data_IF_713527551694
#
_entry.id   IF_713527551694
#
_cell.length_a   1.000
_cell.length_b   1.000
_cell.length_c   1.000
_cell.angle_alpha   90.00
_cell.angle_beta   90.00
_cell.angle_gamma   90.00
#
_symmetry.space_group_name_H-M   'P 1'
#
loop_
_entity.id
_entity.type
_entity.pdbx_description
1 polymer ?
#
# COMPACT_ATOMS: atom_id res chain seq x y z
N UNK A 1 -5.32 -42.07 -65.09
CA UNK A 1 -4.59 -43.33 -65.15
C UNK A 1 -3.08 -42.92 -65.36
N UNK A 2 -2.31 -42.96 -64.70
CA UNK A 2 -1.28 -43.83 -64.51
C UNK A 2 0.21 -43.51 -65.72
N UNK A 3 1.03 -42.59 -64.73
CA UNK A 3 1.93 -42.87 -64.17
C UNK A 3 3.23 -43.54 -65.00
N UNK A 4 4.27 -42.92 -65.30
CA UNK A 4 5.84 -43.97 -64.82
C UNK A 4 7.15 -43.27 -64.84
N UNK A 5 7.69 -42.40 -63.82
CA UNK A 5 8.75 -42.84 -63.13
C UNK A 5 10.29 -43.35 -63.89
N UNK A 6 11.20 -42.64 -64.08
CA UNK A 6 12.73 -42.38 -63.39
C UNK A 6 13.09 -42.95 -64.85
N UNK A 7 14.89 -42.46 -64.60
CA UNK A 7 16.20 -42.97 -64.89
C UNK A 7 17.12 -42.08 -63.82
N UNK A 8 18.06 -42.67 -63.81
CA UNK A 8 19.43 -42.18 -63.15
C UNK A 8 20.06 -41.81 -63.89
N UNK A 9 21.42 -40.65 -63.64
CA UNK A 9 22.85 -41.03 -63.11
C UNK A 9 23.50 -39.74 -63.14
N UNK A 10 24.46 -40.28 -62.39
CA UNK A 10 25.39 -38.12 -62.18
C UNK A 10 26.36 -38.37 -62.92
N UNK A 11 27.37 -37.38 -63.25
CA UNK A 11 28.46 -36.78 -62.54
C UNK A 11 29.01 -35.52 -63.70
N UNK A 12 30.04 -34.91 -62.86
CA UNK A 12 30.63 -33.86 -63.54
C UNK A 12 31.42 -32.49 -62.53
N UNK A 13 32.62 -32.84 -61.77
CA UNK A 13 33.81 -32.23 -61.22
C UNK A 13 34.00 -30.78 -61.74
N UNK A 14 33.66 -29.28 -60.66
CA UNK A 14 33.81 -28.41 -61.25
C UNK A 14 34.54 -27.26 -59.91
N UNK A 15 35.94 -27.46 -60.66
CA UNK A 15 37.06 -26.74 -60.06
C UNK A 15 36.61 -24.89 -58.94
N UNK A 16 37.65 -25.38 -58.38
CA UNK A 16 37.51 -24.04 -57.27
C UNK A 16 37.71 -22.59 -57.95
N UNK A 17 36.80 -22.04 -57.14
CA UNK A 17 36.95 -20.25 -57.47
C UNK A 17 37.72 -19.73 -55.58
N UNK A 18 37.81 -18.48 -56.29
CA UNK A 18 38.64 -17.97 -55.19
C UNK A 18 38.11 -17.21 -53.47
N UNK A 19 38.65 -16.88 -52.37
CA UNK A 19 37.58 -16.86 -51.48
C UNK A 19 37.69 -15.50 -51.38
N UNK A 20 36.91 -14.73 -51.17
CA UNK A 20 36.52 -13.37 -50.60
C UNK A 20 36.61 -13.22 -49.38
N UNK A 21 37.46 -12.73 -48.94
CA UNK A 21 37.27 -11.79 -47.17
C UNK A 21 36.53 -10.99 -47.28
N UNK A 22 35.98 -11.38 -46.13
CA UNK A 22 34.46 -10.66 -45.88
C UNK A 22 35.14 -10.28 -44.55
N UNK A 23 35.36 -8.75 -44.34
CA UNK A 23 35.78 -7.90 -42.79
C UNK A 23 34.28 -8.61 -42.67
N UNK A 24 34.68 -8.50 -41.20
CA UNK A 24 33.59 -8.49 -39.73
C UNK A 24 33.42 -7.47 -39.22
N UNK A 25 32.49 -6.71 -39.54
CA UNK A 25 32.09 -5.22 -38.65
C UNK A 25 32.95 -5.56 -37.28
N UNK A 26 33.24 -4.00 -36.63
CA UNK A 26 33.53 -4.07 -35.53
C UNK A 26 32.71 -4.45 -34.22
N UNK A 27 33.04 -5.18 -33.44
CA UNK A 27 32.50 -5.17 -31.87
C UNK A 27 32.20 -4.38 -31.57
N UNK A 28 30.70 -3.84 -31.45
CA UNK A 28 30.18 -2.85 -30.20
C UNK A 28 30.56 -3.30 -29.31
N UNK A 29 31.13 -2.02 -28.28
CA UNK A 29 31.65 -2.77 -26.91
C UNK A 29 29.77 -2.37 -26.44
N UNK A 30 29.54 -3.67 -26.09
CA UNK A 30 28.13 -3.64 -24.92
C UNK A 30 28.50 -2.91 -23.88
N UNK A 31 28.14 -1.54 -23.67
CA UNK A 31 28.13 -1.24 -22.48
C UNK A 31 27.92 -1.98 -21.13
N UNK A 32 28.52 -1.56 -19.85
CA UNK A 32 27.98 -2.68 -18.75
C UNK A 32 26.23 -2.29 -18.30
N UNK A 33 25.27 -3.29 -18.40
CA UNK A 33 24.03 -2.83 -17.59
C UNK A 33 24.32 -2.73 -16.54
N UNK A 34 24.19 -1.41 -16.10
CA UNK A 34 24.03 -0.67 -14.86
C UNK A 34 22.93 -1.30 -14.27
N UNK A 35 23.07 -2.33 -13.50
CA UNK A 35 22.27 -2.85 -12.63
C UNK A 35 21.47 -1.30 -11.65
N UNK A 36 20.23 -1.28 -11.48
CA UNK A 36 19.73 -0.28 -10.68
C UNK A 36 20.54 -0.32 -9.05
N UNK A 37 21.23 0.49 -9.02
CA UNK A 37 22.30 0.33 -7.44
C UNK A 37 21.23 0.39 -6.48
N UNK A 38 20.31 1.42 -6.63
CA UNK A 38 19.41 1.84 -5.88
C UNK A 38 18.52 0.81 -5.34
N UNK A 39 18.80 0.94 -3.50
CA UNK A 39 17.71 -0.17 -2.98
C UNK A 39 16.31 0.09 -3.29
N UNK A 40 15.52 -1.30 -3.87
CA UNK A 40 13.91 -1.21 -3.84
C UNK A 40 13.40 0.14 -2.62
N UNK A 41 11.93 0.05 -3.13
CA UNK A 41 11.14 0.67 -1.74
C UNK A 41 11.39 -0.48 -0.86
N UNK A 42 10.86 0.27 0.39
CA UNK A 42 10.40 -0.99 1.86
C UNK A 42 8.59 -0.19 2.04
N UNK A 43 7.75 -1.42 2.58
CA UNK A 43 7.13 -1.28 2.99
C UNK A 43 6.66 -2.19 4.34
N UNK A 44 5.75 -0.98 5.53
CA UNK A 44 5.32 -1.78 6.77
C UNK A 44 4.09 -1.12 6.34
N UNK A 45 3.14 -2.93 7.09
CA UNK A 45 1.47 -2.84 7.50
C UNK A 45 1.27 -2.89 8.69
N UNK A 46 0.28 -2.27 9.26
CA UNK A 46 0.08 -2.64 10.40
C UNK A 46 -1.75 -2.92 10.49
N UNK A 47 -1.66 -4.59 10.76
CA UNK A 47 -2.67 -4.88 11.10
C UNK A 47 -3.45 -4.75 12.38
N UNK A 48 -4.47 -5.53 12.80
CA UNK A 48 -5.40 -5.30 13.66
C UNK A 48 -5.07 -6.86 14.36
N UNK A 49 -4.21 -7.65 15.27
CA UNK A 49 -4.25 -8.29 15.75
C UNK A 49 -2.21 -8.92 16.77
N UNK A 50 -1.72 -8.78 17.63
CA UNK A 50 -1.25 -9.57 18.38
C UNK A 50 -1.34 -9.42 20.24
N UNK A 51 -0.95 -9.58 21.11
CA UNK A 51 -1.76 -9.28 22.44
C UNK A 51 -0.28 -9.29 23.44
N UNK A 52 0.27 -9.19 23.39
CA UNK A 52 2.07 -9.25 24.43
C UNK A 52 2.96 -8.89 24.80
N UNK A 53 2.87 -7.62 23.60
CA UNK A 53 4.01 -7.12 23.55
C UNK A 53 3.83 -5.27 23.71
N UNK A 54 3.70 -4.73 25.01
CA UNK A 54 3.38 -3.66 25.09
C UNK A 54 4.46 -2.53 25.72
N UNK A 55 5.49 -3.38 25.91
CA UNK A 55 6.81 -2.89 25.83
C UNK A 55 7.57 -2.02 24.86
N UNK A 56 7.45 -2.43 23.70
CA UNK A 56 7.34 -1.34 22.59
C UNK A 56 6.76 -0.24 22.07
N UNK A 57 5.58 -0.24 22.78
CA UNK A 57 4.57 1.37 22.99
C UNK A 57 5.46 2.12 23.70
N UNK A 58 6.50 2.62 22.85
CA UNK A 58 7.68 3.78 22.79
C UNK A 58 7.91 4.49 22.04
N UNK A 59 7.20 5.56 21.80
CA UNK A 59 7.34 7.15 21.15
C UNK A 59 6.95 7.44 19.62
N UNK A 60 6.64 6.28 19.23
CA UNK A 60 6.34 6.56 17.71
C UNK A 60 5.06 5.30 17.09
N UNK A 61 4.99 4.98 17.69
CA UNK A 61 3.63 3.82 17.28
C UNK A 61 2.45 3.86 17.30
N UNK A 62 1.92 5.10 18.43
CA UNK A 62 0.44 5.20 18.83
C UNK A 62 0.06 6.66 17.58
N UNK A 63 1.20 7.54 17.87
CA UNK A 63 1.21 9.10 16.97
C UNK A 63 1.63 8.60 15.90
N UNK A 64 2.04 7.41 14.93
CA UNK A 64 2.20 7.72 13.32
C UNK A 64 0.61 6.53 12.78
N UNK A 65 -0.11 5.78 14.06
CA UNK A 65 -1.20 5.10 13.83
C UNK A 65 -2.34 5.86 13.77
N UNK A 66 -2.54 6.87 14.70
CA UNK A 66 -3.22 7.85 14.79
C UNK A 66 -3.29 8.95 14.94
N UNK A 67 -1.57 10.14 14.54
CA UNK A 67 -1.64 11.19 14.67
C UNK A 67 -2.13 11.91 13.38
N UNK A 68 -2.07 13.29 13.45
CA UNK A 68 -2.54 13.95 12.53
C UNK A 68 -1.57 14.47 11.61
N UNK A 69 -1.19 14.96 10.48
CA UNK A 69 -0.65 15.24 9.62
C UNK A 69 0.30 16.64 10.20
N UNK A 70 -0.32 17.18 10.92
CA UNK A 70 0.54 17.98 11.49
C UNK A 70 1.24 17.63 12.73
N UNK A 71 0.82 16.77 13.49
CA UNK A 71 1.80 16.37 14.59
C UNK A 71 2.84 15.14 14.37
N UNK A 72 3.15 15.27 13.18
CA UNK A 72 4.10 14.53 12.59
C UNK A 72 5.29 15.43 11.55
N UNK A 73 4.51 16.90 11.17
CA UNK A 73 5.13 17.57 11.09
C UNK A 73 5.87 18.70 11.97
N UNK A 74 5.44 18.77 13.29
CA UNK A 74 6.09 19.32 14.26
C UNK A 74 7.20 18.84 14.73
N UNK A 75 6.52 17.19 15.23
CA UNK A 75 7.51 16.45 15.24
C UNK A 75 9.22 16.38 14.33
N UNK A 76 8.94 16.41 13.35
CA UNK A 76 9.91 16.51 12.23
C UNK A 76 9.72 17.98 11.41
N UNK A 77 10.13 18.98 11.73
CA UNK A 77 10.30 20.45 11.66
C UNK A 77 10.99 20.88 9.80
N UNK A 78 12.54 19.47 9.89
CA UNK A 78 13.06 19.85 8.16
C UNK A 78 12.17 18.75 7.55
N UNK A 79 11.23 18.01 7.68
CA UNK A 79 10.42 17.31 6.57
C UNK A 79 9.88 17.97 5.91
N UNK A 80 8.79 17.62 4.80
CA UNK A 80 7.91 18.49 4.14
C UNK A 80 6.11 17.30 3.74
N UNK A 81 5.78 18.00 4.45
CA UNK A 81 4.59 16.84 4.63
C UNK A 81 3.68 17.47 3.72
N UNK A 82 2.89 16.40 2.95
CA UNK A 82 1.69 16.67 1.75
C UNK A 82 0.59 15.90 2.19
N UNK A 83 -0.25 16.48 2.91
CA UNK A 83 -1.71 16.06 3.05
C UNK A 83 -2.42 15.95 2.14
N UNK A 84 -3.30 14.66 1.29
CA UNK A 84 -4.16 14.46 0.54
C UNK A 84 -5.49 14.16 0.64
N UNK A 85 -6.87 14.56 0.19
CA UNK A 85 -7.97 14.33 0.36
C UNK A 85 -8.70 14.78 -0.92
N UNK A 86 -9.76 13.95 -1.25
CA UNK A 86 -11.21 13.93 -2.12
C UNK A 86 -11.53 15.17 -1.51
N UNK A 87 -11.58 16.01 -0.53
CA UNK A 87 -12.26 16.83 -0.14
C UNK A 87 -11.30 17.74 0.56
N UNK A 88 -12.14 18.90 0.51
CA UNK A 88 -11.48 20.14 1.04
C UNK A 88 -11.03 20.44 2.55
N UNK A 89 -10.59 19.57 3.40
CA UNK A 89 -11.36 19.47 5.01
C UNK A 89 -9.91 19.55 5.74
N UNK A 90 -9.30 21.10 5.20
CA UNK A 90 -8.07 21.67 5.88
C UNK A 90 -8.02 21.83 7.35
N UNK A 91 -7.63 22.04 8.28
CA UNK A 91 -7.43 22.48 9.51
C UNK A 91 -7.01 23.85 9.37
N UNK A 92 -8.11 24.98 10.71
CA UNK A 92 -7.36 26.71 10.31
C UNK A 92 -5.94 26.86 10.69
N UNK A 93 -5.55 25.90 10.99
CA UNK A 93 -4.11 26.16 11.37
C UNK A 93 -2.80 25.05 11.83
N UNK A 94 -2.38 24.76 10.44
CA UNK A 94 -1.39 23.57 10.23
C UNK A 94 -0.16 24.27 10.66
N UNK A 95 1.10 23.15 10.88
CA UNK A 95 2.78 23.79 11.09
C UNK A 95 3.24 24.04 8.87
N UNK A 96 4.11 25.38 9.35
CA UNK A 96 4.54 25.90 7.86
C UNK A 96 4.87 25.27 7.01
N UNK A 97 5.23 23.37 7.37
CA UNK A 97 5.91 22.64 6.64
C UNK A 97 5.35 21.69 6.35
N UNK A 98 4.12 22.10 6.13
CA UNK A 98 2.67 20.93 5.73
C UNK A 98 1.84 21.94 5.11
N UNK A 99 1.19 20.95 3.36
CA UNK A 99 0.62 21.51 2.63
C UNK A 99 -0.20 20.30 2.37
N UNK A 100 -1.27 21.02 1.91
CA UNK A 100 -2.83 19.86 1.22
C UNK A 100 -3.51 19.82 -0.01
N UNK A 101 -3.27 18.97 -0.82
CA UNK A 101 -3.48 19.15 -2.29
C UNK A 101 -4.53 17.90 -2.37
N UNK A 102 -5.76 18.22 -3.38
CA UNK A 102 -7.11 17.84 -3.38
C UNK A 102 -6.36 16.87 -4.49
N UNK A 103 -6.54 15.54 -3.84
CA UNK A 103 -6.35 14.51 -4.62
C UNK A 103 -6.72 12.93 -4.66
N UNK A 104 -7.13 12.36 -5.86
CA UNK A 104 -8.23 10.66 -5.26
C UNK A 104 -7.37 9.91 -5.65
N UNK A 105 -7.10 9.45 -4.16
CA UNK A 105 -6.51 8.32 -3.82
C UNK A 105 -6.34 6.77 -4.95
N UNK A 106 -7.80 6.92 -5.62
CA UNK A 106 -7.93 5.41 -6.53
C UNK A 106 -7.81 5.68 -8.13
N UNK A 107 -7.12 7.49 -8.05
CA UNK A 107 -6.43 7.40 -9.78
C UNK A 107 -5.02 7.78 -9.70
N UNK A 108 -4.62 7.81 -10.79
CA UNK A 108 -3.66 8.43 -10.59
C UNK A 108 -2.84 9.63 -10.32
N UNK A 109 -1.78 9.16 -9.16
CA UNK A 109 -1.12 10.15 -8.37
C UNK A 109 -0.66 11.72 -8.93
N UNK A 110 -0.85 12.69 -8.58
CA UNK A 110 -0.40 13.66 -9.66
C UNK A 110 1.21 13.96 -9.46
N UNK A 111 1.90 13.52 -8.09
CA UNK A 111 3.03 13.66 -7.96
C UNK A 111 3.97 12.63 -9.42
N UNK A 112 4.92 12.98 -9.16
CA UNK A 112 6.18 12.16 -10.15
C UNK A 112 6.51 11.26 -9.31
N UNK A 113 7.31 10.15 -10.17
CA UNK A 113 8.18 9.25 -9.80
C UNK A 113 9.18 9.65 -8.81
N UNK A 114 9.43 8.42 -7.95
CA UNK A 114 10.35 8.63 -6.64
C UNK A 114 10.34 10.19 -6.45
N UNK A 115 9.39 10.38 -5.79
CA UNK A 115 8.90 11.93 -5.41
C UNK A 115 9.13 11.63 -3.66
N UNK A 116 8.49 10.82 -3.00
CA UNK A 116 8.54 11.30 -1.42
C UNK A 116 9.44 9.87 -1.24
N UNK A 117 10.13 10.19 -0.09
CA UNK A 117 10.57 9.41 0.60
C UNK A 117 9.76 8.58 1.65
N UNK A 118 8.79 9.20 2.39
CA UNK A 118 7.95 8.09 2.70
C UNK A 118 6.33 8.69 2.57
N UNK A 119 5.29 7.14 2.20
CA UNK A 119 4.41 7.67 2.08
C UNK A 119 3.11 6.52 2.88
N UNK A 120 2.18 7.51 3.72
CA UNK A 120 1.60 7.13 4.70
C UNK A 120 0.38 6.94 4.82
N UNK A 121 0.15 5.73 4.60
CA UNK A 121 -1.72 5.15 3.90
C UNK A 121 -2.72 5.39 5.02
N UNK A 122 -3.29 5.74 5.49
CA UNK A 122 -4.55 5.21 6.39
C UNK A 122 -5.89 5.20 6.21
N UNK A 123 -6.73 4.68 7.17
CA UNK A 123 -7.87 4.72 7.39
C UNK A 123 -8.90 4.90 5.48
N UNK A 124 -8.47 4.15 4.98
CA UNK A 124 -9.23 4.42 3.77
C UNK A 124 -9.66 3.01 3.09
N UNK A 125 -10.18 2.17 4.20
CA UNK A 125 -10.79 0.95 4.13
C UNK A 125 -12.54 1.31 3.31
N UNK A 126 -12.44 0.64 3.00
CA UNK A 126 -14.34 0.84 2.48
C UNK A 126 -14.56 2.23 1.21
N UNK A 127 -13.24 2.54 0.78
CA UNK A 127 -13.12 3.87 -0.11
C UNK A 127 -12.45 3.22 -1.27
N UNK A 128 -11.32 2.21 -1.11
CA UNK A 128 -10.69 1.77 -2.28
C UNK A 128 -11.42 0.60 -3.12
N UNK A 129 -11.71 0.42 -4.10
CA UNK A 129 -11.61 -0.67 -4.60
C UNK A 129 -10.70 -1.69 -5.18
N UNK A 130 -9.63 -0.99 -5.85
CA UNK A 130 -8.15 -1.46 -6.50
C UNK A 130 -7.28 -1.37 -5.73
N UNK A 131 -7.22 -2.16 -4.61
CA UNK A 131 -6.04 -1.98 -3.25
C UNK A 131 -4.60 -2.51 -4.31
N UNK A 132 -4.46 -2.83 -5.37
CA UNK A 132 -3.25 -3.47 -6.18
C UNK A 132 -2.47 -2.18 -7.02
N UNK A 133 -3.92 -1.45 -7.08
CA UNK A 133 -3.33 0.24 -8.48
C UNK A 133 -3.17 0.84 -7.29
N UNK A 134 -3.82 0.56 -6.02
CA UNK A 134 -3.26 2.05 -4.82
C UNK A 134 -1.90 1.87 -4.26
N UNK A 135 -1.21 0.52 -4.28
CA UNK A 135 0.37 0.14 -4.00
C UNK A 135 0.67 0.07 -5.15
N UNK A 136 0.76 0.15 -6.36
CA UNK A 136 1.20 0.40 -7.37
C UNK A 136 2.00 1.96 -7.47
N UNK A 137 0.42 2.85 -7.47
CA UNK A 137 0.72 4.39 -7.84
C UNK A 137 1.93 4.76 -6.23
N UNK A 138 1.20 3.81 -4.69
CA UNK A 138 2.51 3.99 -3.45
C UNK A 138 4.11 3.89 -4.33
N UNK A 139 4.11 2.28 -4.83
CA UNK A 139 5.82 2.09 -5.01
C UNK A 139 5.87 3.21 -5.91
N UNK A 140 5.62 3.80 -7.50
CA UNK A 140 5.92 4.82 -8.25
C UNK A 140 6.38 5.97 -8.03
N UNK A 141 4.93 6.57 -6.84
CA UNK A 141 5.80 7.69 -5.77
C UNK A 141 6.94 7.67 -5.30
N UNK A 142 7.23 6.55 -4.46
CA UNK A 142 8.56 6.20 -3.12
C UNK A 142 9.47 6.27 -4.33
N UNK A 143 9.84 7.40 -3.63
CA UNK A 143 11.54 7.18 -3.87
C UNK A 143 12.37 5.28 -3.60
N UNK A 144 13.84 4.93 -4.01
CA UNK A 144 14.01 4.14 -4.29
C UNK A 144 14.85 4.21 -2.43
N UNK A 145 14.91 2.98 -1.88
CA UNK A 145 15.13 2.82 -0.36
C UNK A 145 13.91 4.29 0.24
N UNK A 146 12.83 4.45 0.06
CA UNK A 146 11.84 5.02 1.20
C UNK A 146 11.34 4.20 1.31
N UNK A 147 9.89 4.41 2.05
CA UNK A 147 9.15 3.64 3.07
C UNK A 147 7.52 3.77 2.62
N UNK A 148 6.53 2.62 2.59
CA UNK A 148 5.25 2.96 2.83
C UNK A 148 4.66 2.38 3.96
N UNK A 149 3.89 3.16 4.39
CA UNK A 149 3.22 2.65 5.80
C UNK A 149 2.06 2.63 5.66
N UNK A 150 1.30 1.33 5.57
CA UNK A 150 -0.17 1.48 5.34
C UNK A 150 -0.62 0.91 6.97
N UNK A 151 -1.74 1.72 7.44
CA UNK A 151 -2.71 1.69 8.88
C UNK A 151 -3.98 1.42 8.58
N UNK A 152 -4.25 0.40 8.75
CA UNK A 152 -5.99 0.06 8.30
C UNK A 152 -6.63 -0.63 9.02
N UNK A 153 -7.44 -0.04 9.63
CA UNK A 153 -8.44 -0.93 10.70
C UNK A 153 -9.26 -2.10 9.69
N UNK A 154 -10.25 -2.83 10.44
CA UNK A 154 -11.36 -3.52 9.78
C UNK A 154 -12.44 -2.89 10.41
N UNK A 155 -13.55 -3.01 10.00
CA UNK A 155 -14.75 -3.19 10.92
C UNK A 155 -15.25 -3.91 11.38
N UNK A 156 -14.85 -4.73 11.53
CA UNK A 156 -15.06 -6.12 12.63
C UNK A 156 -14.74 -5.99 13.85
N UNK A 157 -15.57 -6.41 14.72
CA UNK A 157 -14.93 -6.15 16.44
C UNK A 157 -14.64 -7.53 16.77
N UNK A 158 -13.56 -6.88 17.52
CA UNK A 158 -13.21 -8.57 18.38
C UNK A 158 -13.04 -8.59 19.96
N UNK A 159 -13.05 -9.79 20.20
CA UNK A 159 -13.12 -9.71 21.67
C UNK A 159 -11.67 -10.93 22.24
N UNK A 160 -11.17 -10.29 23.38
CA UNK A 160 -9.74 -11.64 23.64
C UNK A 160 -10.51 -12.98 24.20
N UNK A 161 -12.08 -12.41 24.65
CA UNK A 161 -12.86 -13.75 25.41
C UNK A 161 -13.89 -14.49 24.68
N UNK A 162 -13.98 -13.97 23.03
CA UNK A 162 -14.92 -14.22 22.16
C UNK A 162 -16.12 -13.60 22.49
N UNK A 163 -16.78 -12.72 23.69
CA UNK A 163 -17.87 -12.28 23.67
C UNK A 163 -18.39 -11.74 22.70
N UNK A 164 -17.65 -11.17 21.86
CA UNK A 164 -18.39 -10.42 20.22
C UNK A 164 -18.86 -11.39 19.60
N UNK A 165 -18.63 -12.81 19.88
CA UNK A 165 -19.18 -13.52 18.46
C UNK A 165 -20.75 -13.84 18.75
N UNK A 166 -20.63 -13.79 20.06
CA UNK A 166 -22.15 -13.84 20.70
C UNK A 166 -23.13 -12.72 20.88
N UNK A 167 -22.78 -11.50 20.37
CA UNK A 167 -23.74 -10.32 20.47
C UNK A 167 -24.29 -10.18 19.07
N UNK A 168 -25.74 -10.26 18.84
CA UNK A 168 -26.43 -10.45 17.41
C UNK A 168 -26.06 -9.23 16.92
N UNK A 169 -25.89 -7.78 17.60
CA UNK A 169 -26.24 -6.43 16.82
C UNK A 169 -24.75 -6.25 16.19
N UNK A 170 -23.92 -6.96 16.80
CA UNK A 170 -22.34 -7.05 16.16
C UNK A 170 -21.57 -8.36 14.96
N UNK A 171 -22.64 -8.87 14.68
CA UNK A 171 -22.95 -10.09 13.69
C UNK A 171 -23.88 -9.25 12.41
N UNK A 172 -25.00 -8.44 12.95
CA UNK A 172 -25.33 -7.83 11.95
C UNK A 172 -24.79 -6.45 11.53
N UNK A 173 -24.24 -5.95 11.99
CA UNK A 173 -23.01 -4.97 12.18
C UNK A 173 -21.68 -5.61 10.42
N UNK A 174 -21.01 -6.76 11.12
CA UNK A 174 -20.44 -6.98 9.90
C UNK A 174 -21.17 -7.50 8.54
N UNK A 175 -22.10 -8.46 8.94
CA UNK A 175 -23.14 -9.08 7.84
C UNK A 175 -23.36 -7.22 6.67
N UNK A 176 -23.67 -6.34 7.29
CA UNK A 176 -24.31 -4.94 6.56
C UNK A 176 -22.55 -4.74 6.14
N UNK A 177 -21.84 -4.41 6.23
CA UNK A 177 -20.57 -3.96 5.71
C UNK A 177 -19.86 -4.77 4.71
N UNK A 178 -20.15 -5.87 4.61
CA UNK A 178 -19.39 -7.29 4.44
C UNK A 178 -20.33 -7.53 3.08
N UNK A 179 -21.78 -7.05 2.88
CA UNK A 179 -22.73 -7.22 1.66
C UNK A 179 -22.45 -5.46 0.73
N UNK A 180 -22.52 -4.62 1.54
CA UNK A 180 -22.47 -3.40 1.02
C UNK A 180 -21.22 -3.02 0.08
N UNK A 181 -19.90 -3.71 0.74
CA UNK A 181 -18.63 -3.65 0.26
C UNK A 181 -18.51 -4.55 -0.49
N UNK A 182 -19.37 -5.67 -0.95
CA UNK A 182 -19.58 -6.65 -2.08
C UNK A 182 -20.30 -6.22 -3.55
N UNK A 183 -21.44 -5.52 -3.18
CA UNK A 183 -21.69 -4.48 -3.86
C UNK A 183 -21.58 -3.48 -4.32
N UNK A 184 -20.54 -2.95 -3.79
CA UNK A 184 -20.10 -1.64 -4.15
C UNK A 184 -18.39 -1.89 -4.71
N UNK A 185 -18.30 -2.85 -4.87
CA UNK A 185 -16.62 -3.57 -4.94
C UNK A 185 -15.57 -2.90 -3.75
N UNK A 186 -16.02 -2.03 -2.88
CA UNK A 186 -15.40 -1.75 -2.00
C UNK A 186 -14.89 -2.49 -0.64
N UNK A 187 -13.98 -2.92 -0.52
CA UNK A 187 -13.97 -3.77 0.77
C UNK A 187 -13.94 -3.15 2.50
N UNK A 188 -14.40 -3.35 3.12
CA UNK A 188 -14.33 -2.87 4.84
C UNK A 188 -13.32 -3.57 5.15
N UNK A 189 -13.16 -4.80 5.20
CA UNK A 189 -11.81 -5.58 5.43
C UNK A 189 -10.24 -5.82 4.69
N UNK A 190 -10.05 -5.18 5.06
CA UNK A 190 -8.96 -4.90 3.75
C UNK A 190 -7.57 -5.76 4.72
N UNK A 191 -7.84 -6.82 5.60
CA UNK A 191 -7.05 -7.34 6.33
C UNK A 191 -7.34 -9.10 5.66
N UNK A 192 -8.78 -8.92 5.26
CA UNK A 192 -9.29 -10.29 4.53
C UNK A 192 -8.07 -10.69 3.76
N UNK A 193 -7.97 -11.97 3.83
CA UNK A 193 -7.28 -12.81 2.11
C UNK A 193 -6.00 -12.61 2.23
N UNK A 194 -5.00 -11.59 3.18
CA UNK A 194 -3.84 -11.13 3.37
C UNK A 194 -3.95 -9.61 1.67
N UNK A 195 -4.72 -9.00 1.55
CA UNK A 195 -4.79 -8.53 0.34
C UNK A 195 -4.00 -7.07 0.10
N UNK A 196 -3.64 -6.05 0.99
CA UNK A 196 -2.74 -5.28 1.80
C UNK A 196 -1.05 -6.22 1.26
N UNK A 197 -0.81 -7.54 2.18
CA UNK A 197 0.56 -8.06 1.85
C UNK A 197 0.83 -8.42 0.15
N UNK A 198 -0.17 -9.16 -0.11
CA UNK A 198 -0.24 -9.27 -1.45
C UNK A 198 0.02 -8.72 -2.57
N UNK A 199 -1.18 -7.58 -2.18
CA UNK A 199 -0.95 -5.98 -3.07
C UNK A 199 0.36 -5.11 -2.98
N UNK A 200 1.26 -4.96 -1.98
CA UNK A 200 2.12 -4.38 -1.55
C UNK A 200 3.52 -5.31 -2.04
N UNK A 201 3.26 -6.66 -1.96
CA UNK A 201 4.49 -7.56 -2.73
C UNK A 201 4.81 -7.50 -3.91
N UNK A 202 3.03 -7.77 -4.77
CA UNK A 202 2.82 -7.48 -5.89
C UNK A 202 3.78 -6.22 -6.75
N UNK A 203 3.24 -5.18 -5.56
CA UNK A 203 3.60 -3.81 -6.60
C UNK A 203 5.41 -3.99 -6.69
N UNK A 204 6.31 -4.27 -5.58
CA UNK A 204 7.44 -4.46 -6.15
C UNK A 204 8.23 -3.76 -4.27
N UNK A 205 7.65 -4.23 -3.74
CA UNK A 205 8.08 -3.79 -2.45
C UNK A 205 8.97 -5.33 -1.95
N UNK A 206 10.01 -4.58 -0.92
CA UNK A 206 11.10 -6.16 -0.77
C UNK A 206 11.21 -6.30 0.45
N UNK A 207 11.17 -5.34 1.73
CA UNK A 207 11.12 -5.19 3.11
C UNK A 207 9.80 -4.84 3.01
N UNK A 208 8.54 -6.33 3.58
CA UNK A 208 7.77 -5.97 3.99
C UNK A 208 7.27 -6.34 5.39
N UNK A 209 6.91 -5.24 6.15
CA UNK A 209 6.80 -5.82 7.99
C UNK A 209 5.27 -5.68 8.05
N UNK A 210 4.83 -6.67 9.20
CA UNK A 210 3.55 -6.64 9.56
C UNK A 210 3.16 -6.51 11.31
N UNK A 211 2.73 -5.63 11.28
CA UNK A 211 2.60 -5.32 12.75
C UNK A 211 1.29 -5.32 13.21
N UNK A 212 0.79 -5.92 14.56
CA UNK A 212 -0.38 -6.05 15.00
C UNK A 212 -0.81 -4.74 15.79
N UNK A 213 -1.69 -3.94 16.02
CA UNK A 213 -2.35 -3.16 16.90
C UNK A 213 -3.61 -3.67 17.61
N UNK A 214 -3.52 -3.51 19.45
CA UNK A 214 -5.46 -3.30 19.62
C UNK A 214 -5.86 -2.21 19.77
N UNK A 215 -6.65 -1.56 18.87
CA UNK A 215 -7.26 -0.46 19.07
C UNK A 215 -8.51 -1.06 19.87
N UNK A 216 -8.47 -0.73 21.32
CA UNK A 216 -10.07 -1.24 22.21
C UNK A 216 -11.05 0.00 21.80
N UNK A 217 -11.95 -0.16 22.46
CA UNK A 217 -13.54 0.21 22.28
C UNK A 217 -13.83 0.90 23.47
N UNK A 218 -13.74 2.09 23.76
CA UNK A 218 -13.55 2.71 25.69
C UNK A 218 -12.57 2.53 26.37
N UNK A 219 -12.94 3.03 27.54
CA UNK A 219 -12.10 3.08 28.50
C UNK A 219 -11.39 2.24 29.33
N UNK A 220 -12.29 0.97 28.80
CA UNK A 220 -12.17 -0.24 29.98
C UNK A 220 -10.52 -1.39 30.04
N UNK A 221 -9.90 -1.19 29.45
CA UNK A 221 -8.68 -1.42 29.35
C UNK A 221 -7.69 -1.15 30.91
N UNK A 222 -6.88 -1.51 31.53
CA UNK A 222 -6.36 -1.71 32.75
C UNK A 222 -4.95 -0.50 32.39
N UNK A 223 -4.63 -0.84 30.98
CA UNK A 223 -3.51 -0.26 30.46
C UNK A 223 -3.76 1.50 30.44
N UNK A 224 -3.21 2.46 30.89
CA UNK A 224 -3.33 3.99 30.40
C UNK A 224 -3.42 4.35 29.63
N UNK A 225 -2.59 3.62 28.45
CA UNK A 225 -2.81 4.42 27.36
C UNK A 225 -3.85 3.56 26.58
N UNK A 226 -3.79 2.62 26.53
CA UNK A 226 -4.92 1.79 25.94
C UNK A 226 -6.11 2.48 26.17
N UNK A 227 -7.00 2.67 27.84
CA UNK A 227 -7.84 3.34 27.89
C UNK A 227 -7.82 4.36 27.70
N UNK A 228 -7.05 5.69 27.66
CA UNK A 228 -7.29 6.72 26.28
C UNK A 228 -7.45 7.07 25.36
N UNK A 229 -6.51 5.72 24.48
CA UNK A 229 -6.65 5.82 23.45
C UNK A 229 -8.27 4.90 22.58
N UNK A 230 -8.69 4.07 23.93
CA UNK A 230 -10.30 3.37 23.43
C UNK A 230 -10.95 4.50 23.99
N UNK A 231 -11.02 5.47 24.33
CA UNK A 231 -12.01 6.51 24.78
C UNK A 231 -11.87 7.33 22.97
N UNK A 232 -10.70 7.70 22.81
CA UNK A 232 -10.89 8.55 21.28
C UNK A 232 -11.53 7.21 20.51
N UNK A 233 -11.28 6.09 20.17
CA UNK A 233 -11.85 5.37 18.96
C UNK A 233 -13.11 5.07 19.29
N UNK A 234 -13.85 5.13 20.95
CA UNK A 234 -15.29 5.30 21.01
C UNK A 234 -15.65 6.48 20.43
N UNK A 235 -15.26 7.62 21.06
CA UNK A 235 -15.45 9.20 20.53
C UNK A 235 -15.46 8.72 18.77
N UNK A 236 -14.59 8.23 18.16
CA UNK A 236 -14.69 8.32 16.66
C UNK A 236 -16.11 7.60 16.20
N UNK A 237 -16.22 5.55 16.72
CA UNK A 237 -17.48 5.04 16.20
C UNK A 237 -18.78 6.09 16.68
N UNK A 238 -18.50 6.58 17.71
CA UNK A 238 -20.19 7.34 18.19
C UNK A 238 -20.35 8.90 17.67
N UNK A 239 -19.39 9.34 16.82
CA UNK A 239 -19.80 10.28 16.09
C UNK A 239 -19.42 10.54 14.78
N UNK A 240 -18.97 9.42 14.07
CA UNK A 240 -18.22 9.17 12.51
C UNK A 240 -19.17 8.62 12.18
N UNK A 241 -20.71 8.06 12.49
CA UNK A 241 -21.57 7.71 11.44
C UNK A 241 -22.01 8.65 10.30
N UNK A 242 -21.70 10.01 10.62
CA UNK A 242 -21.80 10.65 9.25
C UNK A 242 -20.51 10.62 8.30
N UNK A 243 -19.03 10.58 9.04
CA UNK A 243 -17.72 10.80 8.54
C UNK A 243 -17.60 9.39 7.58
N UNK A 244 -18.02 8.08 8.02
CA UNK A 244 -17.80 6.85 7.05
C UNK A 244 -18.91 6.88 6.08
N UNK A 245 -19.58 7.84 6.18
CA UNK A 245 -19.89 8.28 4.50
C UNK A 245 -19.16 9.21 3.50
N UNK A 246 -18.13 9.78 4.41
CA UNK A 246 -17.00 10.43 3.94
C UNK A 246 -16.00 10.33 3.66
N UNK A 247 -15.74 10.77 2.08
CA UNK A 247 -14.50 10.60 1.30
C UNK A 247 -13.08 10.46 2.09
N UNK A 248 -12.25 9.02 2.13
CA UNK A 248 -11.02 8.52 2.86
C UNK A 248 -10.10 9.94 3.08
N UNK A 249 -8.81 9.80 3.70
CA UNK A 249 -8.08 10.65 3.69
C UNK A 249 -6.67 10.12 3.48
N UNK A 250 -5.75 10.72 2.49
CA UNK A 250 -4.47 9.65 1.97
C UNK A 250 -3.00 10.66 2.49
N UNK A 251 -2.62 10.50 3.39
CA UNK A 251 -1.07 10.84 4.14
C UNK A 251 0.05 10.64 3.00
N UNK A 252 0.76 11.35 2.60
CA UNK A 252 2.05 11.80 1.99
C UNK A 252 2.85 12.26 2.91
N UNK A 253 4.19 11.94 3.68
CA UNK A 253 4.87 13.22 3.85
C UNK A 253 6.32 12.48 3.33
N UNK A 254 6.92 13.69 3.17
CA UNK A 254 8.64 13.63 2.38
C UNK A 254 9.65 13.82 3.33
#
# INVERSE_FOLDING_TARGET
MTDQQYRDTPTATATSSPSFRTDSPPSASVAPAYAPSSPAPQAELIPAEDPEDVSDIDRYDIDSALGSDADFADAYPSAQVVGSDLSPSQPEWVPPNVHFEIADATLTWPWKDNYFDFVHIRYLFGGIQDWPALFQEAYRCCAPGGWVQSCEADIHFYSDDGTTDNEPALQKWADLYEKGGAETGRTFFPQQEALQERSITEAGFTDVRIFDYKLPVGGWPNNRKLSELGEYVRLTLENDLEGMFAPPRLLIAC
#
